data_IF_761319734079
#
_entry.id   IF_761319734079
#
_cell.length_a   1.000
_cell.length_b   1.000
_cell.length_c   1.000
_cell.angle_alpha   90.00
_cell.angle_beta   90.00
_cell.angle_gamma   90.00
#
_symmetry.space_group_name_H-M   'P 1'
#
loop_
_entity.id
_entity.type
_entity.pdbx_description
1 polymer ?
#
# COMPACT_ATOMS: atom_id res chain seq x y z
N UNK A 1 -19.77 -5.76 -6.52
CA UNK A 1 -18.88 -5.99 -5.86
C UNK A 1 -17.88 -7.25 -5.76
N UNK A 2 -16.51 -7.02 -5.21
CA UNK A 2 -15.71 -7.93 -6.12
C UNK A 2 -14.90 -8.14 -4.15
N UNK A 3 -14.53 -9.71 -4.32
CA UNK A 3 -14.00 -10.47 -3.48
C UNK A 3 -12.73 -10.27 -3.09
N UNK A 4 -11.77 -9.19 -2.23
CA UNK A 4 -10.76 -8.65 -2.20
C UNK A 4 -9.58 -8.95 -1.35
N UNK A 5 -8.61 -10.43 -1.26
CA UNK A 5 -7.92 -11.06 -0.29
C UNK A 5 -6.87 -9.67 -0.25
N UNK A 6 -6.17 -9.10 0.44
CA UNK A 6 -4.67 -8.72 1.06
C UNK A 6 -4.01 -9.51 2.39
N UNK A 7 -2.81 -9.44 2.06
CA UNK A 7 -1.90 -10.32 3.42
C UNK A 7 -0.68 -9.70 3.12
N UNK A 8 -0.17 -9.19 4.74
CA UNK A 8 0.51 -8.42 5.54
C UNK A 8 0.68 -8.61 6.79
N UNK A 9 1.48 -7.44 7.17
CA UNK A 9 1.16 -7.50 8.83
C UNK A 9 1.08 -5.63 9.50
N UNK A 10 -0.28 -6.25 10.46
CA UNK A 10 -0.90 -5.41 11.24
C UNK A 10 -0.13 -4.52 11.99
N UNK A 11 0.23 -3.67 12.49
CA UNK A 11 0.94 -3.06 13.82
C UNK A 11 -0.15 -2.11 15.00
N UNK A 12 0.33 -2.46 16.13
CA UNK A 12 0.13 -0.98 16.29
C UNK A 12 1.22 0.32 16.35
N UNK A 13 0.40 1.07 16.63
CA UNK A 13 1.09 2.78 16.04
C UNK A 13 0.67 3.03 17.32
N UNK A 14 1.85 3.92 17.96
CA UNK A 14 2.31 5.05 18.99
C UNK A 14 2.63 6.09 18.68
N UNK A 15 1.46 6.92 18.07
CA UNK A 15 2.05 8.22 17.44
C UNK A 15 2.14 9.22 18.93
N UNK A 16 3.16 10.62 18.30
CA UNK A 16 2.79 11.49 19.41
C UNK A 16 1.85 12.74 19.18
N UNK A 17 1.14 12.77 19.99
CA UNK A 17 0.20 14.11 20.12
C UNK A 17 0.67 15.24 19.59
N UNK A 18 0.22 16.72 18.44
CA UNK A 18 0.59 17.81 18.55
C UNK A 18 1.51 18.39 18.02
N UNK A 19 2.03 17.07 17.60
CA UNK A 19 3.65 17.27 16.94
C UNK A 19 4.64 17.19 17.67
N UNK A 20 4.40 16.73 18.79
CA UNK A 20 5.32 16.54 20.08
C UNK A 20 6.37 15.58 19.47
N UNK A 21 7.49 15.80 20.09
CA UNK A 21 9.06 14.97 20.15
C UNK A 21 8.76 13.81 20.81
N UNK A 22 8.98 12.55 20.62
CA UNK A 22 9.30 11.50 21.98
C UNK A 22 9.89 12.02 23.47
N UNK A 23 10.40 12.71 23.37
CA UNK A 23 11.36 13.42 24.64
C UNK A 23 10.50 14.03 25.38
N UNK A 24 9.17 14.64 24.62
CA UNK A 24 8.27 15.61 25.26
C UNK A 24 7.19 14.84 25.67
N UNK A 25 6.88 13.67 25.18
CA UNK A 25 5.47 13.12 25.04
C UNK A 25 5.48 12.39 26.52
N UNK A 26 3.90 12.50 27.36
CA UNK A 26 4.03 11.52 28.19
C UNK A 26 2.76 10.57 28.13
N UNK A 27 2.10 10.36 26.60
CA UNK A 27 1.35 9.71 26.13
C UNK A 27 1.48 9.35 24.83
N UNK A 28 1.45 8.34 24.09
CA UNK A 28 0.44 8.21 22.65
C UNK A 28 -0.82 7.90 22.15
N UNK A 29 -0.87 8.60 20.99
CA UNK A 29 -1.74 8.28 20.66
C UNK A 29 -2.52 7.04 19.50
N UNK A 30 -2.92 6.42 20.22
CA UNK A 30 -3.15 4.22 19.51
C UNK A 30 -3.88 3.92 18.48
N UNK A 31 -3.10 3.86 17.63
CA UNK A 31 -3.93 3.70 16.32
C UNK A 31 -3.52 2.01 15.47
N UNK A 32 -3.86 1.87 14.35
CA UNK A 32 -3.62 0.18 14.37
C UNK A 32 -3.64 0.42 12.68
N UNK A 33 -2.44 -0.10 12.17
CA UNK A 33 -2.27 0.33 10.63
C UNK A 33 -0.78 -1.39 9.81
N UNK A 34 -1.12 -0.98 8.92
CA UNK A 34 0.16 -2.01 7.95
C UNK A 34 -0.52 -1.95 6.35
N UNK A 35 0.26 -1.89 5.88
CA UNK A 35 0.38 -1.80 4.02
C UNK A 35 -1.34 -2.13 3.39
N UNK A 36 -1.15 -3.14 3.90
CA UNK A 36 -1.98 -4.43 2.95
C UNK A 36 -3.38 -3.95 3.73
N UNK A 37 -3.30 -3.88 4.92
CA UNK A 37 -4.47 -3.83 5.99
C UNK A 37 -4.89 -2.80 5.90
N UNK A 38 -4.29 -1.39 5.47
CA UNK A 38 -4.60 -0.02 5.04
C UNK A 38 -5.42 -0.25 3.77
N UNK A 39 -4.82 -1.27 2.56
CA UNK A 39 -5.53 -1.37 1.48
C UNK A 39 -6.98 -1.87 1.80
N UNK A 40 -6.99 -2.96 2.68
CA UNK A 40 -8.00 -3.60 2.87
C UNK A 40 -9.40 -2.45 3.70
N UNK A 41 -9.08 -2.06 4.38
CA UNK A 41 -9.94 -1.01 5.00
C UNK A 41 -10.23 -0.27 3.92
N UNK A 42 -9.90 0.39 3.08
CA UNK A 42 -10.12 1.42 1.71
C UNK A 42 -11.23 0.60 1.11
N UNK A 43 -10.66 -0.29 0.31
CA UNK A 43 -11.57 -1.31 -0.10
C UNK A 43 -12.95 -1.41 0.25
N UNK A 44 -12.80 -2.17 1.91
CA UNK A 44 -14.08 -2.36 2.90
C UNK A 44 -15.20 -0.96 2.43
N UNK A 45 -14.55 0.79 2.69
CA UNK A 45 -15.13 1.66 2.66
C UNK A 45 -15.51 2.06 1.43
N UNK A 46 -14.99 1.28 0.58
CA UNK A 46 -15.45 1.19 -1.20
C UNK A 46 -16.32 0.28 -1.70
N UNK A 47 -16.97 -0.31 -0.87
CA UNK A 47 -17.99 -1.11 -0.40
C UNK A 47 -17.53 -2.70 -1.37
N UNK A 48 -16.05 -3.10 -1.25
CA UNK A 48 -15.56 -4.57 -1.65
C UNK A 48 -15.95 -5.73 -0.40
N UNK A 49 -16.12 -6.42 -0.86
CA UNK A 49 -16.01 -7.70 0.22
C UNK A 49 -14.61 -7.62 0.44
N UNK A 50 -14.07 -7.36 1.72
CA UNK A 50 -12.52 -7.52 1.91
C UNK A 50 -12.15 -8.60 2.90
N UNK A 51 -11.10 -9.65 2.98
CA UNK A 51 -11.09 -10.37 4.01
C UNK A 51 -9.16 -10.02 4.03
N UNK A 52 -8.44 -9.61 5.17
CA UNK A 52 -6.88 -9.53 5.71
C UNK A 52 -6.56 -11.05 6.22
N UNK A 53 -5.74 -11.32 5.67
CA UNK A 53 -4.82 -12.74 5.69
C UNK A 53 -3.30 -12.40 6.67
N UNK A 54 -3.31 -12.58 8.04
CA UNK A 54 -2.57 -12.25 8.76
C UNK A 54 -2.24 -13.22 9.71
N UNK A 55 -1.51 -12.82 11.16
CA UNK A 55 -1.24 -13.63 12.49
C UNK A 55 -0.94 -12.54 13.65
N UNK A 56 -1.54 -12.69 14.26
CA UNK A 56 -1.61 -11.59 15.44
C UNK A 56 -1.23 -12.87 16.80
N UNK A 57 -0.85 -12.61 18.04
CA UNK A 57 -0.63 -13.36 18.91
C UNK A 57 -1.93 -13.47 19.51
N UNK A 58 -1.85 -14.58 20.68
CA UNK A 58 -2.76 -14.98 21.04
C UNK A 58 -3.30 -14.25 22.90
N UNK A 59 -3.46 -12.69 22.46
CA UNK A 59 -3.46 -11.71 23.86
C UNK A 59 -4.14 -10.55 23.18
N UNK A 60 -4.18 -10.11 24.26
CA UNK A 60 -5.61 -8.82 23.88
C UNK A 60 -5.01 -7.96 23.15
N UNK A 61 -4.08 -7.82 22.82
CA UNK A 61 -2.91 -6.79 22.01
C UNK A 61 -3.57 -6.95 20.45
N UNK A 62 -3.24 -8.54 20.13
CA UNK A 62 -3.88 -8.99 19.39
C UNK A 62 -5.10 -8.78 18.80
N UNK A 63 -6.18 -9.17 19.79
CA UNK A 63 -7.79 -8.69 19.79
C UNK A 63 -8.09 -7.14 19.61
N UNK A 64 -6.89 -6.33 20.12
CA UNK A 64 -6.92 -5.02 19.62
C UNK A 64 -6.98 -4.71 18.11
N UNK A 65 -6.02 -5.21 17.56
CA UNK A 65 -5.86 -5.15 15.80
C UNK A 65 -6.56 -5.79 14.90
N UNK A 66 -7.78 -7.06 15.75
CA UNK A 66 -8.36 -7.54 14.68
C UNK A 66 -9.94 -6.78 15.34
N UNK A 67 -9.95 -6.06 16.15
CA UNK A 67 -10.90 -5.84 16.50
C UNK A 67 -10.98 -3.89 15.78
N UNK A 68 -10.09 -3.72 15.52
CA UNK A 68 -9.63 -2.41 14.59
C UNK A 68 -10.13 -2.58 13.24
N UNK A 69 -9.83 -3.87 12.47
CA UNK A 69 -10.29 -4.84 11.10
C UNK A 69 -11.73 -4.59 11.26
N UNK A 70 -12.42 -5.46 12.31
CA UNK A 70 -13.55 -5.58 11.86
C UNK A 70 -14.64 -4.36 12.24
N UNK A 71 -14.02 -3.18 13.11
CA UNK A 71 -14.83 -1.76 12.91
C UNK A 71 -14.82 -1.42 11.73
N UNK A 72 -14.01 -1.63 10.57
CA UNK A 72 -13.70 -0.95 9.58
C UNK A 72 -14.48 -1.51 8.36
N UNK A 73 -14.90 -3.22 9.00
CA UNK A 73 -16.00 -3.85 7.72
C UNK A 73 -15.04 -4.62 6.89
N UNK A 74 -13.48 -5.04 7.53
CA UNK A 74 -12.43 -5.92 7.16
C UNK A 74 -12.94 -7.77 7.30
N UNK A 75 -13.10 -8.17 7.09
CA UNK A 75 -13.26 -9.51 6.95
C UNK A 75 -11.97 -10.05 7.92
N UNK A 76 -12.25 -11.10 9.12
CA UNK A 76 -10.47 -11.27 10.04
C UNK A 76 -11.03 -12.96 10.30
N UNK A 77 -11.79 -13.96 9.21
CA UNK A 77 -11.76 -15.48 9.30
C UNK A 77 -10.53 -15.80 9.31
N UNK A 78 -9.30 -15.52 8.39
CA UNK A 78 -8.37 -16.17 8.23
C UNK A 78 -7.25 -15.60 8.81
N UNK A 79 -7.12 -15.03 9.96
CA UNK A 79 -6.64 -14.57 10.50
C UNK A 79 -5.80 -15.65 12.29
N UNK A 80 -4.59 -16.64 11.46
CA UNK A 80 -3.96 -16.81 11.95
C UNK A 80 -3.70 -16.74 13.63
N UNK A 81 -3.69 -17.21 15.06
CA UNK A 81 -3.31 -17.05 16.20
C UNK A 81 -2.18 -17.37 16.79
N UNK A 82 -0.85 -16.92 16.73
CA UNK A 82 0.49 -17.85 16.86
C UNK A 82 1.31 -16.81 17.00
N UNK A 83 2.51 -17.00 17.16
CA UNK A 83 3.46 -16.48 18.12
C UNK A 83 3.27 -15.71 19.27
N UNK A 84 3.95 -14.76 19.57
CA UNK A 84 4.19 -14.00 21.21
C UNK A 84 3.90 -12.50 21.08
N UNK A 85 4.09 -11.48 20.15
CA UNK A 85 4.03 -10.52 20.17
C UNK A 85 3.39 -9.94 18.53
N UNK A 86 2.65 -8.29 18.97
CA UNK A 86 2.32 -7.85 17.69
C UNK A 86 3.24 -6.80 17.60
N UNK A 87 3.68 -6.90 16.49
CA UNK A 87 4.36 -5.89 15.70
C UNK A 87 4.24 -4.02 16.38
N UNK A 88 5.20 -3.44 16.65
CA UNK A 88 5.18 -1.76 17.12
C UNK A 88 5.90 -1.04 16.35
N UNK A 89 4.95 0.60 16.10
CA UNK A 89 6.46 1.27 15.36
C UNK A 89 5.60 2.73 16.11
N UNK A 90 6.78 3.51 16.57
CA UNK A 90 6.78 4.99 17.32
C UNK A 90 6.76 5.78 15.71
N UNK A 91 5.78 6.51 16.15
CA UNK A 91 5.47 7.72 15.27
C UNK A 91 5.92 9.56 16.02
N UNK A 92 6.43 10.15 15.36
CA UNK A 92 6.64 11.30 15.98
C UNK A 92 6.42 11.99 14.25
N UNK A 93 5.26 12.70 14.28
CA UNK A 93 4.41 13.80 13.29
C UNK A 93 5.50 14.56 13.06
N UNK A 94 6.08 14.91 11.89
CA UNK A 94 6.60 16.04 11.18
C UNK A 94 6.62 17.35 11.18
N UNK A 95 6.58 18.46 10.98
CA UNK A 95 5.54 19.53 10.80
C UNK A 95 7.05 20.47 10.27
N UNK A 96 6.53 21.36 8.99
CA UNK A 96 7.12 22.41 7.91
C UNK A 96 8.49 21.25 7.68
N UNK A 97 9.40 22.48 7.93
CA UNK A 97 10.95 21.47 7.02
C UNK A 97 11.61 20.31 8.13
N UNK A 98 10.70 20.43 9.37
CA UNK A 98 11.33 18.91 10.75
C UNK A 98 10.65 17.61 9.77
N UNK A 99 11.08 16.78 9.56
CA UNK A 99 10.70 15.34 9.05
C UNK A 99 9.46 14.30 9.74
N UNK A 100 8.61 13.64 9.55
CA UNK A 100 8.13 12.61 10.49
C UNK A 100 9.41 11.78 10.72
N UNK A 101 9.29 10.85 12.10
CA UNK A 101 10.94 10.27 12.36
C UNK A 101 9.14 8.67 12.86
N UNK A 102 10.27 7.43 12.47
CA UNK A 102 9.69 5.80 12.51
C UNK A 102 10.81 5.85 13.22
N UNK A 103 10.58 5.00 14.80
CA UNK A 103 10.81 4.01 15.26
C UNK A 103 10.19 2.38 15.20
N UNK A 104 10.79 1.48 14.47
CA UNK A 104 10.58 -0.12 14.74
C UNK A 104 10.63 -1.11 15.87
N UNK A 105 9.56 -1.40 16.31
CA UNK A 105 9.79 -2.55 17.20
C UNK A 105 8.82 -3.38 16.78
N UNK A 106 9.29 -4.12 15.60
CA UNK A 106 8.25 -5.25 14.33
C UNK A 106 9.10 -6.48 14.75
N UNK A 107 10.35 -6.49 14.90
CA UNK A 107 10.88 -7.85 15.14
C UNK A 107 10.43 -8.84 15.76
N UNK A 108 10.29 -10.37 15.32
CA UNK A 108 9.66 -11.15 16.07
C UNK A 108 8.22 -10.97 16.15
N UNK A 109 7.58 -10.13 15.58
CA UNK A 109 5.89 -10.33 15.27
C UNK A 109 5.52 -11.71 14.83
N UNK A 110 4.31 -12.17 15.11
CA UNK A 110 3.93 -13.51 14.84
C UNK A 110 3.50 -13.59 13.58
N UNK A 111 3.08 -12.72 12.66
CA UNK A 111 3.32 -12.95 11.21
C UNK A 111 4.63 -13.28 10.58
N UNK A 112 5.78 -12.39 11.54
CA UNK A 112 6.93 -12.60 11.09
C UNK A 112 7.76 -14.25 11.39
N UNK A 113 6.72 -14.53 12.00
CA UNK A 113 6.95 -16.13 12.45
C UNK A 113 6.26 -17.28 12.26
N UNK A 114 5.06 -16.93 11.00
CA UNK A 114 4.16 -17.34 11.08
C UNK A 114 4.52 -18.51 9.37
N UNK A 115 4.11 -19.57 9.72
CA UNK A 115 4.45 -20.96 8.80
C UNK A 115 3.24 -21.47 7.45
N UNK A 116 3.43 -22.02 6.67
CA UNK A 116 2.14 -22.54 5.78
C UNK A 116 1.41 -23.21 6.59
N UNK A 117 1.36 -23.97 7.86
CA UNK A 117 0.53 -24.80 8.68
C UNK A 117 -0.91 -23.79 9.34
N UNK A 118 -0.30 -22.52 9.18
CA UNK A 118 -0.90 -21.81 10.27
C UNK A 118 -2.28 -21.01 8.92
N UNK A 119 -2.26 -21.43 7.88
CA UNK A 119 -3.16 -20.73 6.55
C UNK A 119 -3.34 -21.92 5.50
N UNK A 120 -4.68 -22.27 5.72
CA UNK A 120 -5.66 -22.71 4.81
C UNK A 120 -5.46 -21.93 3.20
N UNK A 121 -5.01 -22.00 2.21
CA UNK A 121 -4.71 -20.96 0.93
C UNK A 121 -5.95 -21.10 0.20
N UNK A 122 -5.96 -22.61 -0.09
CA UNK A 122 -7.14 -23.24 -0.85
C UNK A 122 -8.14 -22.63 -0.15
N UNK A 123 -9.02 -22.42 0.81
CA UNK A 123 -10.07 -21.90 1.39
C UNK A 123 -10.04 -20.69 1.27
N UNK A 124 -9.00 -20.03 1.47
CA UNK A 124 -8.69 -18.01 1.46
C UNK A 124 -8.96 -17.66 0.02
N UNK A 125 -8.39 -18.75 -0.62
CA UNK A 125 -8.57 -17.84 -1.94
C UNK A 125 -9.66 -18.54 -2.70
N UNK A 126 -10.41 -19.42 -2.36
CA UNK A 126 -11.64 -19.85 -2.95
C UNK A 126 -12.67 -18.87 -3.28
N UNK A 127 -13.32 -18.43 -4.64
CA UNK A 127 -14.23 -17.63 -4.72
C UNK A 127 -13.49 -16.25 -4.80
N UNK A 128 -12.29 -15.74 -4.43
CA UNK A 128 -11.64 -14.52 -4.23
C UNK A 128 -11.59 -13.98 -5.95
N UNK A 129 -11.66 -12.60 -6.45
CA UNK A 129 -10.90 -11.75 -7.34
C UNK A 129 -10.05 -11.47 -7.78
N UNK A 130 -9.42 -10.58 -6.36
CA UNK A 130 -8.35 -9.96 -6.23
C UNK A 130 -7.61 -10.33 -5.15
N UNK A 131 -5.98 -10.41 -5.11
CA UNK A 131 -5.16 -10.51 -3.78
C UNK A 131 -3.99 -9.27 -4.10
N UNK A 132 -4.02 -8.89 -2.83
CA UNK A 132 -2.66 -7.57 -2.65
C UNK A 132 -1.69 -8.08 -1.68
N UNK A 133 -0.62 -7.59 -2.09
CA UNK A 133 0.45 -7.82 -1.05
C UNK A 133 1.15 -6.20 -1.20
N UNK A 134 2.56 -5.95 -0.25
CA UNK A 134 3.51 -5.51 -0.50
C UNK A 134 4.69 -6.33 -0.56
N UNK A 135 5.82 -5.46 -0.90
CA UNK A 135 7.40 -6.13 -0.70
C UNK A 135 7.45 -5.72 0.77
N UNK A 136 6.58 -5.12 2.20
CA UNK A 136 7.41 -5.29 2.84
C UNK A 136 6.62 -6.53 3.95
N UNK A 137 6.01 -7.41 3.38
CA UNK A 137 5.52 -8.90 3.76
C UNK A 137 6.82 -9.67 3.42
N UNK A 138 7.31 -10.35 2.38
CA UNK A 138 8.69 -10.61 1.94
C UNK A 138 9.65 -10.17 2.51
N UNK A 139 9.94 -9.17 3.00
CA UNK A 139 11.07 -8.66 3.76
C UNK A 139 10.93 -8.60 5.50
N UNK A 140 10.36 -8.94 6.08
CA UNK A 140 9.93 -9.09 7.72
C UNK A 140 10.78 -10.05 8.14
N UNK A 141 10.83 -11.18 7.42
CA UNK A 141 11.40 -12.45 7.56
C UNK A 141 11.57 -13.55 6.20
N UNK A 142 12.74 -14.75 6.27
CA UNK A 142 12.68 -15.30 5.68
C UNK A 142 11.50 -16.48 5.32
N UNK A 143 10.96 -16.69 6.44
CA UNK A 143 9.71 -17.29 6.51
C UNK A 143 8.56 -16.62 6.09
N UNK A 144 8.12 -15.64 6.16
CA UNK A 144 7.36 -14.66 5.37
C UNK A 144 7.18 -14.37 4.17
N UNK A 145 8.60 -14.43 3.45
CA UNK A 145 9.19 -14.51 1.86
C UNK A 145 8.12 -15.79 1.25
N UNK A 146 8.74 -17.09 2.02
CA UNK A 146 8.22 -18.42 1.55
C UNK A 146 6.60 -18.36 1.94
N UNK A 147 6.32 -17.51 3.04
CA UNK A 147 4.88 -17.83 3.22
C UNK A 147 3.53 -16.61 2.01
N UNK A 148 4.81 -15.90 1.76
CA UNK A 148 4.04 -14.76 0.48
C UNK A 148 4.35 -15.36 -0.57
N UNK A 149 5.04 -16.35 -1.20
CA UNK A 149 5.57 -17.22 -2.15
C UNK A 149 3.75 -18.13 -2.20
N UNK A 150 3.74 -19.12 -1.41
CA UNK A 150 2.68 -19.77 -1.10
C UNK A 150 1.29 -19.79 -1.24
N UNK A 151 1.33 -18.11 -0.91
CA UNK A 151 -0.44 -17.32 -1.14
C UNK A 151 -0.76 -17.28 -2.78
N UNK A 152 0.78 -16.81 -3.14
CA UNK A 152 1.16 -16.28 -4.15
C UNK A 152 0.69 -17.60 -5.61
N UNK A 153 1.00 -18.98 -5.44
CA UNK A 153 0.84 -19.78 -5.91
C UNK A 153 -0.65 -19.89 -5.97
N UNK A 154 -0.91 -20.29 -4.68
CA UNK A 154 -2.46 -20.82 -4.30
C UNK A 154 -3.54 -19.60 -5.07
N UNK A 155 -3.13 -18.14 -4.68
CA UNK A 155 -4.18 -17.21 -5.60
C UNK A 155 -4.22 -17.97 -7.11
N UNK A 156 -3.06 -17.75 -7.73
CA UNK A 156 -2.75 -18.35 -9.77
C UNK A 156 -3.54 -19.79 -9.73
N UNK A 157 -3.37 -20.50 -8.84
CA UNK A 157 -4.25 -21.72 -8.87
C UNK A 157 -5.67 -21.59 -9.31
N UNK A 158 -6.42 -20.59 -8.13
CA UNK A 158 -7.87 -20.41 -8.27
C UNK A 158 -7.79 -19.32 -9.46
N UNK A 159 -7.10 -18.63 -10.11
CA UNK A 159 -6.84 -17.61 -11.14
C UNK A 159 -7.46 -16.48 -10.68
N UNK A 160 -7.11 -15.52 -9.54
CA UNK A 160 -7.11 -14.68 -8.76
C UNK A 160 -6.31 -13.76 -9.45
N UNK A 161 -6.76 -12.35 -10.15
CA UNK A 161 -6.04 -11.01 -10.44
C UNK A 161 -4.96 -10.62 -9.23
N UNK A 162 -3.62 -10.69 -9.29
CA UNK A 162 -2.51 -9.85 -8.14
C UNK A 162 -2.31 -8.70 -8.20
N UNK A 163 -2.18 -7.95 -7.42
CA UNK A 163 -1.41 -6.96 -7.67
C UNK A 163 -0.44 -6.84 -6.49
N UNK A 164 0.40 -5.60 -6.55
CA UNK A 164 2.13 -5.74 -5.92
C UNK A 164 2.37 -4.39 -5.76
N UNK A 165 2.40 -3.79 -4.11
CA UNK A 165 3.13 -2.28 -4.23
C UNK A 165 4.88 -3.17 -3.53
N UNK A 166 5.55 -2.72 -4.41
CA UNK A 166 6.62 -2.81 -4.78
C UNK A 166 7.77 -2.51 -3.42
N UNK A 167 6.87 -1.22 -2.45
CA UNK A 167 7.44 -0.72 -1.08
C UNK A 167 8.24 -0.91 -0.81
N UNK A 168 9.83 -0.63 -1.37
CA UNK A 168 11.00 -1.18 -1.04
C UNK A 168 11.37 -0.42 0.91
N UNK A 169 11.97 -0.96 1.45
CA UNK A 169 12.45 -0.65 2.74
C UNK A 169 13.88 -0.71 3.12
N UNK A 170 14.93 -0.24 3.30
CA UNK A 170 16.35 -0.62 3.10
C UNK A 170 16.12 -0.64 4.56
N UNK A 171 15.30 -0.36 5.88
CA UNK A 171 16.02 -1.24 7.44
C UNK A 171 15.41 -2.54 6.94
N UNK A 172 14.56 -3.14 6.37
CA UNK A 172 13.82 -4.22 6.35
C UNK A 172 15.11 -5.32 5.76
N UNK A 173 15.66 -4.64 4.36
CA UNK A 173 16.74 -5.60 3.48
C UNK A 173 17.50 -4.84 2.75
N UNK A 174 18.60 -5.70 1.81
CA UNK A 174 19.34 -4.94 1.08
C UNK A 174 18.42 -5.52 -0.24
N UNK A 175 19.06 -4.23 -1.49
CA UNK A 175 18.49 -4.16 -2.93
C UNK A 175 18.63 -5.69 -2.90
N UNK A 176 19.98 -6.07 -2.96
CA UNK A 176 20.48 -7.69 -3.64
C UNK A 176 19.50 -8.61 -3.26
N UNK A 177 19.07 -8.67 -1.81
CA UNK A 177 18.04 -9.53 -1.18
C UNK A 177 16.71 -9.49 -1.90
N UNK A 178 16.22 -7.82 -2.03
CA UNK A 178 14.94 -7.86 -2.66
C UNK A 178 14.94 -7.83 -3.93
N UNK A 179 16.24 -7.55 -5.09
CA UNK A 179 16.24 -7.97 -6.18
C UNK A 179 15.88 -9.77 -6.37
N UNK A 180 16.75 -10.88 -5.34
CA UNK A 180 16.65 -11.95 -5.66
C UNK A 180 15.25 -12.12 -5.05
N UNK A 181 14.41 -12.35 -4.28
CA UNK A 181 13.33 -12.09 -3.65
C UNK A 181 11.71 -11.70 -4.34
N UNK A 182 12.08 -10.59 -4.71
CA UNK A 182 10.77 -9.88 -5.75
C UNK A 182 10.67 -10.57 -6.95
N UNK A 183 11.71 -10.42 -7.28
CA UNK A 183 11.81 -10.72 -8.94
C UNK A 183 11.35 -12.39 -9.10
N UNK A 184 11.70 -13.18 -8.39
CA UNK A 184 10.99 -14.58 -8.05
C UNK A 184 9.32 -14.61 -7.96
N UNK A 185 9.00 -13.82 -7.50
CA UNK A 185 7.92 -13.18 -7.09
C UNK A 185 6.48 -12.97 -8.30
N UNK A 186 7.28 -11.82 -9.17
CA UNK A 186 6.90 -11.15 -10.20
C UNK A 186 5.88 -11.70 -11.10
N UNK A 187 6.75 -13.46 -11.11
CA UNK A 187 6.01 -14.38 -11.96
C UNK A 187 4.63 -14.40 -11.82
N UNK A 188 4.06 -14.30 -10.48
CA UNK A 188 2.18 -14.50 -10.48
C UNK A 188 2.00 -12.89 -10.14
N UNK A 189 2.38 -11.85 -10.76
CA UNK A 189 1.77 -10.60 -10.30
C UNK A 189 1.29 -10.17 -11.34
N UNK A 190 0.09 -9.56 -11.80
CA UNK A 190 -0.54 -8.84 -12.72
C UNK A 190 -0.83 -7.30 -12.89
N UNK A 191 -0.55 -6.63 -11.89
CA UNK A 191 -0.79 -5.10 -11.44
C UNK A 191 0.50 -4.77 -10.39
N UNK A 192 1.75 -3.76 -11.09
CA UNK A 192 2.52 -3.54 -10.58
C UNK A 192 2.91 -2.07 -10.14
N UNK A 193 2.77 -1.79 -8.47
CA UNK A 193 2.80 -0.38 -7.89
C UNK A 193 3.58 0.05 -6.99
N UNK A 194 4.52 0.43 -7.62
CA UNK A 194 6.04 1.14 -7.08
C UNK A 194 6.37 2.61 -7.67
N UNK A 195 7.45 3.26 -6.95
CA UNK A 195 7.95 4.36 -8.14
C UNK A 195 9.43 3.90 -8.84
N UNK A 196 10.35 4.87 -9.02
CA UNK A 196 11.45 4.55 -9.64
C UNK A 196 12.31 3.99 -9.12
N UNK A 197 12.65 4.91 -7.61
CA UNK A 197 12.99 4.30 -6.65
C UNK A 197 13.41 2.37 -6.51
N UNK A 198 11.91 2.39 -6.36
CA UNK A 198 11.61 0.32 -6.11
C UNK A 198 11.74 -0.30 -7.17
N UNK A 199 11.60 0.66 -8.94
CA UNK A 199 11.64 -0.64 -10.06
C UNK A 199 13.46 -0.70 -9.76
N UNK A 200 14.53 0.31 -9.58
CA UNK A 200 15.59 -0.32 -9.50
C UNK A 200 16.26 -0.95 -8.07
N UNK A 201 15.77 -0.70 -7.23
CA UNK A 201 15.73 -1.28 -5.79
C UNK A 201 15.74 -2.90 -5.78
N UNK A 202 14.49 -2.68 -6.25
CA UNK A 202 13.25 -4.23 -6.41
C UNK A 202 13.59 -4.92 -7.51
N UNK A 203 14.05 -4.47 -8.51
CA UNK A 203 13.93 -5.25 -9.77
C UNK A 203 14.76 -5.16 -10.94
N UNK A 204 15.50 -4.09 -10.83
CA UNK A 204 16.84 -3.84 -11.37
C UNK A 204 16.84 -2.74 -12.22
N UNK A 205 15.47 -2.23 -12.73
CA UNK A 205 15.22 -1.55 -13.46
C UNK A 205 15.29 0.35 -13.79
N UNK A 206 16.15 0.94 -14.38
CA UNK A 206 16.40 1.88 -14.52
C UNK A 206 15.81 2.79 -16.21
N UNK A 207 15.56 4.19 -16.12
CA UNK A 207 15.26 4.47 -17.03
C UNK A 207 16.48 4.75 -18.66
N UNK A 208 15.73 4.36 -19.50
CA UNK A 208 17.00 4.45 -20.50
C UNK A 208 17.94 5.75 -20.80
N UNK A 209 18.91 6.04 -21.19
CA UNK A 209 19.38 6.96 -21.64
C UNK A 209 18.78 8.32 -21.89
N UNK A 210 18.10 9.02 -20.97
CA UNK A 210 16.93 10.25 -21.59
C UNK A 210 18.46 10.95 -21.38
N UNK A 211 18.07 12.08 -22.21
CA UNK A 211 18.80 13.22 -21.79
C UNK A 211 18.43 13.89 -20.55
N UNK A 212 18.35 14.19 -19.59
CA UNK A 212 17.44 15.05 -18.77
C UNK A 212 18.92 16.01 -18.26
N UNK A 213 18.37 17.34 -19.25
CA UNK A 213 18.66 18.50 -18.78
C UNK A 213 17.76 19.44 -17.87
N UNK A 214 16.93 19.35 -17.52
CA UNK A 214 15.35 19.98 -17.04
C UNK A 214 15.31 19.15 -15.47
N UNK A 215 15.45 19.78 -14.71
CA UNK A 215 14.61 19.69 -13.28
C UNK A 215 13.32 19.18 -13.13
N UNK A 216 12.47 19.07 -14.14
CA UNK A 216 10.77 18.52 -14.43
C UNK A 216 10.91 16.89 -14.28
N UNK A 217 9.49 17.01 -13.93
CA UNK A 217 9.52 15.46 -13.33
C UNK A 217 9.72 14.62 -14.94
N UNK A 218 10.85 13.29 -14.66
CA UNK A 218 11.29 12.67 -15.75
C UNK A 218 10.21 11.96 -16.22
N UNK A 219 8.71 12.04 -16.83
CA UNK A 219 8.18 11.26 -17.35
C UNK A 219 8.13 10.16 -18.20
N UNK A 220 8.93 10.26 -18.83
CA UNK A 220 9.44 9.92 -19.89
C UNK A 220 10.39 8.41 -18.89
N UNK A 221 11.10 8.70 -18.11
CA UNK A 221 11.53 7.97 -17.77
C UNK A 221 10.86 6.67 -16.90
N UNK A 222 9.84 7.30 -16.19
CA UNK A 222 8.79 6.27 -15.74
C UNK A 222 8.05 5.51 -16.98
N UNK A 223 7.82 6.44 -18.00
CA UNK A 223 7.16 5.26 -19.21
C UNK A 223 8.28 4.27 -19.67
N UNK A 224 9.77 4.56 -19.91
CA UNK A 224 10.56 3.32 -20.14
C UNK A 224 10.78 2.63 -19.35
N UNK A 225 10.88 2.81 -18.03
CA UNK A 225 10.73 1.41 -16.86
C UNK A 225 9.61 1.15 -16.87
N UNK A 226 8.45 1.16 -16.93
CA UNK A 226 7.22 0.96 -17.14
C UNK A 226 7.26 -0.23 -18.59
N UNK A 227 7.69 0.26 -19.29
CA UNK A 227 7.94 -0.88 -20.98
C UNK A 227 8.30 -1.78 -20.85
N UNK A 228 9.92 -2.12 -20.14
CA UNK A 228 11.00 -2.76 -19.28
C UNK A 228 10.35 -3.84 -18.90
N UNK A 229 9.01 -3.23 -17.51
CA UNK A 229 8.62 -4.15 -16.41
C UNK A 229 7.56 -4.83 -17.06
N UNK A 230 7.08 -4.13 -17.80
CA UNK A 230 5.70 -5.28 -18.73
C UNK A 230 6.30 -6.02 -19.77
N UNK A 231 7.41 -5.67 -20.36
CA UNK A 231 7.88 -6.71 -21.35
C UNK A 231 8.68 -8.07 -20.71
N UNK A 232 9.03 -7.53 -19.54
CA UNK A 232 9.95 -8.38 -18.93
C UNK A 232 9.29 -9.83 -17.58
N UNK A 233 8.10 -9.25 -17.17
CA UNK A 233 7.17 -9.53 -16.30
C UNK A 233 5.68 -9.93 -17.01
N UNK A 234 5.47 -9.39 -17.81
CA UNK A 234 3.76 -9.27 -18.24
C UNK A 234 2.94 -8.83 -17.87
N UNK A 235 3.02 -7.70 -16.91
CA UNK A 235 2.50 -7.05 -16.31
C UNK A 235 1.04 -6.42 -16.84
N UNK A 236 0.10 -6.72 -16.48
CA UNK A 236 -1.37 -5.88 -17.51
C UNK A 236 -1.22 -4.22 -16.93
N UNK A 237 -0.49 -3.57 -15.57
CA UNK A 237 -0.49 -2.16 -15.42
C UNK A 237 0.83 -2.20 -14.71
N UNK A 238 1.63 -1.29 -15.02
CA UNK A 238 2.59 -0.88 -14.17
C UNK A 238 1.87 0.79 -13.62
N UNK A 239 2.18 0.43 -11.89
CA UNK A 239 1.62 1.73 -11.55
C UNK A 239 2.51 2.75 -10.57
N UNK A 240 2.64 4.22 -10.80
CA UNK A 240 3.77 4.50 -9.76
C UNK A 240 2.80 5.95 -9.19
N UNK A 241 3.33 6.65 -7.84
CA UNK A 241 2.49 7.69 -7.38
C UNK A 241 3.82 8.72 -7.14
N UNK A 242 3.13 9.86 -7.84
CA UNK A 242 4.40 10.89 -8.12
C UNK A 242 4.29 11.71 -6.98
N UNK A 243 5.59 12.18 -6.15
CA UNK A 243 5.48 13.17 -4.65
C UNK A 243 6.73 13.88 -5.40
N UNK A 244 5.94 15.24 -5.56
CA UNK A 244 6.82 16.51 -5.13
C UNK A 244 7.02 16.96 -3.65
N UNK A 245 7.93 16.50 -3.09
CA UNK A 245 8.15 17.31 -1.79
C UNK A 245 8.64 18.49 -1.19
N UNK A 246 7.69 19.19 -1.10
CA UNK A 246 8.36 20.51 -0.98
C UNK A 246 8.22 20.56 0.94
N UNK A 247 7.66 20.06 1.61
CA UNK A 247 8.11 20.34 3.13
C UNK A 247 7.46 18.71 3.59
N UNK A 248 7.69 18.92 5.44
CA UNK A 248 6.64 17.68 5.86
C UNK A 248 5.00 18.39 5.95
N UNK A 249 4.91 19.54 5.26
CA UNK A 249 3.41 19.78 5.40
C UNK A 249 3.34 20.78 4.06
N UNK A 250 3.68 19.89 2.94
CA UNK A 250 3.39 20.56 1.66
C UNK A 250 4.02 19.86 0.59
N UNK A 251 2.86 19.14 -0.01
CA UNK A 251 3.35 18.08 -1.61
C UNK A 251 2.48 18.28 -2.78
N UNK A 252 3.16 18.14 -3.83
CA UNK A 252 2.51 18.05 -5.31
C UNK A 252 2.25 16.48 -4.86
N UNK A 253 1.26 16.36 -5.52
CA UNK A 253 0.76 14.70 -5.73
C UNK A 253 -0.14 14.77 -7.01
N UNK A 254 -0.16 13.50 -7.79
CA UNK A 254 -0.33 13.09 -8.85
C UNK A 254 0.22 11.27 -9.06
N UNK A 255 0.53 10.82 -10.06
CA UNK A 255 0.19 9.29 -10.53
C UNK A 255 0.37 9.30 -11.78
N UNK A 256 0.96 8.00 -12.39
CA UNK A 256 1.11 7.46 -13.84
C UNK A 256 0.86 6.09 -13.63
N UNK A 257 0.24 6.30 -14.81
CA UNK A 257 -0.12 3.90 -15.49
C UNK A 257 0.34 4.01 -16.60
N UNK A 258 0.82 2.63 -16.91
CA UNK A 258 1.10 2.19 -18.19
C UNK A 258 0.20 1.17 -18.16
N UNK A 259 -0.72 0.65 -19.73
CA UNK A 259 -0.94 -0.53 -20.01
C UNK A 259 -0.51 -1.30 -20.85
N UNK A 260 -0.29 -2.53 -20.63
CA UNK A 260 0.33 -3.34 -21.43
C UNK A 260 -0.41 -3.55 -23.05
N UNK A 261 -1.88 -3.85 -23.09
CA UNK A 261 -2.25 -3.77 -24.15
C UNK A 261 -2.51 -3.07 -24.70
N UNK A 262 -2.90 -1.65 -24.63
CA UNK A 262 -2.87 -0.53 -25.13
C UNK A 262 -1.63 -0.10 -25.81
N UNK A 263 -0.91 -0.22 -24.71
CA UNK A 263 0.73 0.15 -25.06
C UNK A 263 0.66 1.77 -24.18
N UNK A 264 -0.40 2.20 -23.52
CA UNK A 264 -0.75 4.15 -23.10
C UNK A 264 -0.18 4.29 -22.03
N UNK A 265 0.43 5.42 -22.00
CA UNK A 265 1.18 5.78 -20.67
C UNK A 265 -0.04 7.12 -20.38
N UNK A 266 -0.37 7.30 -18.86
CA UNK A 266 -0.99 8.29 -18.57
C UNK A 266 -0.54 8.65 -17.24
N UNK A 267 -0.59 10.27 -17.33
CA UNK A 267 -0.47 10.92 -16.20
C UNK A 267 -1.36 11.66 -15.53
N UNK A 268 -1.56 11.78 -14.41
CA UNK A 268 -3.39 12.07 -13.85
C UNK A 268 -3.00 13.29 -13.51
N UNK A 269 -4.06 14.03 -12.99
CA UNK A 269 -4.23 15.39 -12.83
C UNK A 269 -3.19 15.56 -11.04
N UNK A 270 -2.37 16.66 -10.75
CA UNK A 270 -1.88 16.78 -9.63
C UNK A 270 -2.81 17.36 -8.23
N UNK A 271 -2.61 17.27 -7.44
CA UNK A 271 -3.32 18.16 -6.31
C UNK A 271 -1.86 18.61 -5.28
N UNK A 272 -2.18 19.89 -4.85
CA UNK A 272 -1.10 20.81 -3.77
C UNK A 272 -1.96 20.25 -2.68
N UNK A 273 -1.39 19.30 -1.52
CA UNK A 273 -1.93 18.92 -0.40
C UNK A 273 -0.76 19.89 0.24
N UNK A 274 -1.46 20.82 1.26
CA UNK A 274 -1.32 21.68 2.26
C UNK A 274 -2.32 22.20 3.21
N UNK A 275 -2.36 22.40 4.50
CA UNK A 275 -1.42 21.59 4.98
C UNK A 275 -1.87 19.64 4.97
N UNK A 276 -0.36 19.23 5.18
CA UNK A 276 -0.93 18.22 5.64
C UNK A 276 -1.05 17.67 6.90
N UNK A 277 -1.96 16.90 7.16
CA UNK A 277 -2.44 15.98 8.72
C UNK A 277 -1.81 14.78 8.95
N UNK A 278 -1.51 14.31 8.18
CA UNK A 278 -1.08 12.76 8.70
C UNK A 278 -0.98 12.03 7.10
N UNK A 279 0.11 11.91 6.60
CA UNK A 279 0.59 11.25 5.23
C UNK A 279 0.77 9.79 5.32
N UNK A 280 0.90 9.23 6.49
CA UNK A 280 0.84 7.47 6.50
C UNK A 280 -0.34 7.05 6.11
N UNK A 281 -0.61 6.10 5.65
CA UNK A 281 -1.61 5.40 4.80
C UNK A 281 -1.71 5.79 3.00
N UNK A 282 -1.21 6.94 3.02
CA UNK A 282 -1.34 7.74 1.77
C UNK A 282 -1.20 6.89 0.18
N UNK A 283 0.10 5.66 0.28
CA UNK A 283 0.12 5.24 -0.43
C UNK A 283 -1.14 3.90 -0.54
N UNK A 284 -1.07 3.85 0.88
CA UNK A 284 -1.64 2.50 0.54
C UNK A 284 -3.51 2.91 -0.08
N UNK A 285 -3.79 3.66 0.47
CA UNK A 285 -5.11 4.42 -0.24
C UNK A 285 -5.35 4.42 -1.70
N UNK A 286 -3.93 5.01 -1.66
CA UNK A 286 -3.83 4.84 -3.55
C UNK A 286 -4.13 3.55 -4.71
N UNK A 287 -3.07 2.90 -3.32
CA UNK A 287 -3.06 1.36 -4.23
C UNK A 287 -4.65 0.91 -4.32
N UNK A 288 -5.27 0.83 -2.97
CA UNK A 288 -6.80 0.32 -3.03
C UNK A 288 -7.64 1.19 -3.93
N UNK A 289 -7.77 2.19 -4.13
CA UNK A 289 -8.39 3.16 -4.96
C UNK A 289 -8.13 2.95 -6.64
N UNK A 290 -7.28 2.61 -6.82
CA UNK A 290 -6.45 1.71 -8.15
C UNK A 290 -7.10 0.87 -8.36
N UNK A 291 -6.88 -0.36 -7.04
CA UNK A 291 -7.79 -1.29 -7.55
C UNK A 291 -8.92 -1.60 -7.57
N UNK A 292 -9.48 0.03 -6.60
CA UNK A 292 -11.36 -0.34 -6.69
C UNK A 292 -11.80 -0.25 -8.25
N UNK A 293 -10.75 0.97 -9.01
CA UNK A 293 -11.36 1.18 -10.41
C UNK A 293 -11.16 0.02 -11.17
N UNK A 294 -9.91 -0.60 -11.49
CA UNK A 294 -9.72 -1.76 -11.75
C UNK A 294 -10.16 -2.92 -11.82
N UNK A 295 -10.60 -3.17 -10.27
CA UNK A 295 -11.83 -4.90 -10.15
C UNK A 295 -13.30 -4.53 -10.46
N UNK A 296 -13.91 -2.70 -10.19
CA UNK A 296 -14.73 -2.14 -10.93
C UNK A 296 -15.23 -2.59 -12.76
N UNK A 297 -13.85 -3.22 -13.75
CA UNK A 297 -13.53 -2.47 -14.87
C UNK A 297 -14.27 -1.07 -15.42
N UNK A 298 -13.34 -0.09 -14.52
CA UNK A 298 -13.10 1.05 -14.92
C UNK A 298 -12.31 1.03 -16.37
N UNK A 299 -12.24 2.46 -17.01
CA UNK A 299 -11.00 2.50 -17.40
C UNK A 299 -9.60 3.08 -16.81
N UNK A 300 -8.59 2.41 -17.29
CA UNK A 300 -7.77 2.45 -16.43
C UNK A 300 -7.24 3.80 -15.57
N UNK A 301 -7.34 5.01 -16.28
CA UNK A 301 -7.27 6.33 -16.32
C UNK A 301 -7.92 6.29 -15.13
N UNK A 302 -9.34 6.24 -15.18
CA UNK A 302 -10.16 6.37 -13.88
C UNK A 302 -9.74 5.86 -12.67
N UNK A 303 -9.69 4.62 -12.99
CA UNK A 303 -9.13 3.56 -12.13
C UNK A 303 -7.93 5.12 -11.36
N UNK A 304 -7.25 5.16 -12.59
CA UNK A 304 -5.47 6.01 -11.59
C UNK A 304 -6.24 7.43 -11.19
N UNK A 305 -7.25 7.78 -11.60
CA UNK A 305 -8.06 9.36 -11.49
C UNK A 305 -8.20 9.37 -9.79
N UNK A 306 -9.23 8.08 -9.61
CA UNK A 306 -9.99 7.94 -8.30
C UNK A 306 -8.85 7.30 -7.30
N UNK A 307 -7.81 6.46 -7.58
CA UNK A 307 -6.89 6.29 -6.73
C UNK A 307 -5.85 7.69 -6.25
N UNK A 308 -5.67 8.80 -7.74
CA UNK A 308 -5.02 9.92 -6.68
C UNK A 308 -5.97 10.77 -5.66
N UNK A 309 -7.43 10.91 -6.33
CA UNK A 309 -8.20 11.38 -5.33
C UNK A 309 -8.19 11.03 -4.10
N UNK A 310 -8.40 9.19 -4.04
CA UNK A 310 -8.83 8.73 -2.46
C UNK A 310 -7.55 9.12 -1.58
N UNK A 311 -6.22 9.37 -2.47
CA UNK A 311 -4.93 9.37 -1.91
C UNK A 311 -4.71 10.66 -1.47
N UNK A 312 -4.73 11.53 -1.60
CA UNK A 312 -4.94 13.37 -1.64
C UNK A 312 -5.88 13.34 -0.67
N UNK A 313 -7.20 12.76 -0.29
CA UNK A 313 -7.87 13.56 0.82
C UNK A 313 -7.42 12.15 1.92
N UNK A 314 -7.05 11.53 1.79
CA UNK A 314 -6.27 10.21 2.95
C UNK A 314 -5.48 11.48 3.80
N UNK A 315 -4.15 12.20 2.92
CA UNK A 315 -3.52 13.12 3.98
C UNK A 315 -3.88 13.83 4.76
N UNK A 316 -5.25 13.94 4.86
CA UNK A 316 -6.12 14.95 5.55
C UNK A 316 -6.84 14.37 6.40
N UNK A 317 -6.44 13.04 6.79
CA UNK A 317 -7.26 12.52 8.34
C UNK A 317 -5.66 11.63 8.87
N UNK A 318 -6.22 11.56 9.93
CA UNK A 318 -4.87 11.15 11.08
C UNK A 318 -5.79 9.55 11.39
N UNK A 319 -4.34 8.78 11.35
CA UNK A 319 -4.14 7.54 10.89
C UNK A 319 -3.83 6.86 10.41
N UNK A 320 -3.52 5.56 10.32
CA UNK A 320 -3.15 4.80 9.00
C UNK A 320 -4.61 4.60 8.43
N UNK A 321 -5.66 3.90 8.57
CA UNK A 321 -6.58 3.93 7.58
C UNK A 321 -7.75 5.20 6.95
N UNK A 322 -8.05 5.17 6.11
CA UNK A 322 -8.51 5.63 5.02
C UNK A 322 -10.22 6.08 5.50
N UNK A 323 -10.68 6.92 6.26
CA UNK A 323 -12.08 6.79 6.56
C UNK A 323 -13.08 7.31 5.01
N UNK A 324 -11.93 8.41 3.69
CA UNK A 324 -12.59 8.67 3.11
C UNK A 324 -13.98 8.15 1.97
N UNK A 325 -15.03 7.93 1.97
CA UNK A 325 -15.49 7.66 1.82
C UNK A 325 -15.53 7.37 -0.29
N UNK A 326 -16.51 6.62 -0.71
CA UNK A 326 -16.43 7.05 -2.51
C UNK A 326 -16.99 7.45 -3.08
N UNK A 327 -18.11 8.35 -2.25
CA UNK A 327 -18.74 9.46 -3.08
C UNK A 327 -17.98 10.80 -2.81
N UNK A 328 -16.99 11.06 -1.55
CA UNK A 328 -15.87 12.08 -1.11
C UNK A 328 -14.76 12.20 -2.38
N UNK A 329 -14.23 10.73 -2.84
CA UNK A 329 -13.24 10.41 -4.17
C UNK A 329 -14.04 11.01 -5.20
N UNK A 330 -15.44 10.38 -5.93
CA UNK A 330 -16.08 11.10 -6.48
C UNK A 330 -16.19 12.28 -6.62
N UNK A 331 -16.59 12.94 -5.45
CA UNK A 331 -16.76 14.43 -5.86
C UNK A 331 -15.33 15.07 -6.01
N UNK A 332 -14.31 14.84 -5.41
CA UNK A 332 -12.68 15.66 -5.83
C UNK A 332 -12.24 15.21 -6.80
N UNK A 333 -12.62 13.67 -7.45
CA UNK A 333 -12.28 12.96 -9.12
C UNK A 333 -12.93 14.43 -9.99
N UNK A 334 -14.20 14.67 -9.65
CA UNK A 334 -15.12 15.78 -10.46
C UNK A 334 -14.60 17.07 -10.50
N UNK A 335 -13.90 17.52 -9.70
CA UNK A 335 -12.90 18.74 -9.75
C UNK A 335 -13.94 19.58 -8.33
N UNK A 336 -14.55 18.93 -7.08
CA UNK A 336 -14.56 19.88 -6.39
C UNK A 336 -13.75 19.49 -5.45
N UNK A 337 -13.05 20.55 -5.24
CA UNK A 337 -11.87 21.05 -4.01
C UNK A 337 -12.09 21.74 -3.55
N UNK A 338 -13.71 22.64 -3.49
CA UNK A 338 -13.65 23.84 -2.78
C UNK A 338 -13.20 23.62 -1.38
N UNK A 339 -13.77 22.58 -0.37
CA UNK A 339 -13.96 22.35 0.50
C UNK A 339 -14.94 23.00 1.40
N UNK A 340 -16.19 23.29 0.83
CA UNK A 340 -16.86 24.30 1.33
C UNK A 340 -17.93 23.09 2.10
N UNK A 341 -18.86 23.51 3.06
CA UNK A 341 -19.71 23.13 3.91
C UNK A 341 -20.47 21.87 2.55
N UNK A 342 -20.71 20.66 3.42
CA UNK A 342 -21.78 19.49 2.36
C UNK A 342 -22.78 19.80 3.17
N UNK A 343 -24.20 19.69 2.95
CA UNK A 343 -25.49 19.70 3.95
C UNK A 343 -25.99 18.32 2.99
#
# INVERSE_FOLDING_TARGET
>A
MAKIVTMGEIMLRLSTPNHERFLQVDEFDVNYGGGEANVAVSLANYGHDTEFVTAVPDNEIGECAVAALRKNKVGTDHIARCGERLGIYYLESGSSIRPSKVIYDRAHSSISTAVEIDFDFDMIFKDADWFHFTGITPAISDSAAVLTEKALIAAKKHGVKVSVDLNFRKKLWSSEKAKRVMTNLMKYVDVCIGNEEDADLVLGFKPAETDVTSGELALDGYRSIFEQMTEKFDFEYCVSSLRVSHSASDNGWSACIYSRDSKEFYHSREYRITPIVDRVGGGDSFAAGVICGLAEGRNFKEALEFGVAASALKHTIPGDFNYVTRKEVETLMGGDASGRIQR
#
